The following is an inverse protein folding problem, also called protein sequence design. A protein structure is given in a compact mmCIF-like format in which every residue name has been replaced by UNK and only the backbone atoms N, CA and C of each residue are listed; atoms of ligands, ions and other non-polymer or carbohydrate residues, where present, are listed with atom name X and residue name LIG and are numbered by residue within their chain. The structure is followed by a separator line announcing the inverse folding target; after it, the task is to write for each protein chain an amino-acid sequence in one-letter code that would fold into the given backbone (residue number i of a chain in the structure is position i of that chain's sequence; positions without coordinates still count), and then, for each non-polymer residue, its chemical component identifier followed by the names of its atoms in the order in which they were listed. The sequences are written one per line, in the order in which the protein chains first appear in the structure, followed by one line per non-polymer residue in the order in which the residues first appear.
data_IF_158115123432
#
_entry.id   IF_158115123432
#
_cell.length_a   1.000
_cell.length_b   1.000
_cell.length_c   1.000
_cell.angle_alpha   90.00
_cell.angle_beta   90.00
_cell.angle_gamma   90.00
#
_symmetry.space_group_name_H-M   'P 1'
#
loop_
_entity.id
_entity.type
_entity.pdbx_description
1 polymer ?
#
# COMPACT_ATOMS: atom_id res chain seq x y z
N UNK A 1 28.08 -30.68 14.55
CA UNK A 1 27.17 -30.68 13.13
C UNK A 1 25.80 -29.50 13.40
N UNK A 2 25.84 -29.00 14.37
CA UNK A 2 24.88 -28.07 14.06
C UNK A 2 25.03 -26.63 13.90
N UNK A 3 25.77 -26.34 13.60
CA UNK A 3 27.01 -24.69 13.46
C UNK A 3 25.96 -24.42 12.37
N UNK A 4 25.72 -24.82 11.00
CA UNK A 4 25.21 -24.49 9.58
C UNK A 4 23.28 -23.92 10.42
N UNK A 5 23.04 -24.50 11.29
CA UNK A 5 21.50 -24.25 11.60
C UNK A 5 21.21 -22.39 11.98
N UNK A 6 22.72 -22.17 12.88
CA UNK A 6 22.53 -20.98 13.23
C UNK A 6 22.82 -19.55 11.66
N UNK A 7 22.61 -20.41 10.44
CA UNK A 7 22.95 -19.31 9.96
C UNK A 7 22.09 -18.70 9.37
N UNK A 8 21.61 -16.95 9.17
CA UNK A 8 20.97 -16.19 9.29
C UNK A 8 20.57 -15.88 7.87
N UNK A 9 19.71 -16.19 7.16
CA UNK A 9 19.21 -15.35 5.88
C UNK A 9 18.90 -13.80 5.93
N UNK A 10 19.50 -12.94 5.52
CA UNK A 10 19.16 -11.66 5.44
C UNK A 10 18.61 -11.03 4.17
N UNK A 11 17.41 -10.68 4.36
CA UNK A 11 16.96 -9.80 2.87
C UNK A 11 17.48 -8.44 3.06
N UNK A 12 18.49 -8.02 2.26
CA UNK A 12 18.93 -6.08 2.38
C UNK A 12 17.31 -5.86 2.01
N UNK A 13 17.08 -5.92 1.44
CA UNK A 13 15.45 -5.11 0.98
C UNK A 13 14.65 -5.37 0.38
N UNK A 14 13.48 -5.05 0.92
CA UNK A 14 11.89 -6.33 0.56
C UNK A 14 11.03 -5.00 -0.03
N UNK A 15 10.57 -4.97 -0.75
CA UNK A 15 8.97 -4.11 -1.59
C UNK A 15 7.75 -5.24 -1.00
N UNK A 16 6.99 -5.14 -0.23
CA UNK A 16 5.82 -5.41 -0.31
C UNK A 16 4.80 -4.82 -0.42
N UNK A 17 3.91 -5.46 -1.15
CA UNK A 17 2.15 -4.59 -1.64
C UNK A 17 1.06 -5.54 -0.97
N UNK A 18 0.35 -4.84 0.14
CA UNK A 18 -0.53 -5.33 0.24
C UNK A 18 -2.17 -4.41 -0.15
N UNK A 19 -2.90 -4.86 -0.60
CA UNK A 19 -4.60 -4.63 -0.98
C UNK A 19 -5.41 -4.81 0.20
N UNK A 20 -6.09 -3.88 0.39
CA UNK A 20 -7.19 -3.86 1.27
C UNK A 20 -8.39 -2.43 0.47
N UNK A 21 -9.73 -2.93 1.44
CA UNK A 21 -11.28 -2.40 1.04
C UNK A 21 -11.28 -1.76 2.35
N UNK A 22 -11.93 -0.79 1.99
CA UNK A 22 -13.11 0.13 2.98
C UNK A 22 -14.72 0.03 2.72
N UNK A 23 -15.39 -0.71 3.52
CA UNK A 23 -16.36 -0.41 3.38
C UNK A 23 -17.55 0.29 3.31
N UNK A 24 -17.65 1.78 2.43
CA UNK A 24 -18.57 2.83 3.22
C UNK A 24 -20.14 2.55 3.75
N UNK A 25 -20.68 1.44 3.19
CA UNK A 25 -21.82 1.07 3.49
C UNK A 25 -21.70 0.90 5.24
N UNK A 26 -21.25 0.24 5.50
CA UNK A 26 -20.68 -0.28 6.79
C UNK A 26 -20.33 0.56 7.79
N UNK A 27 -19.32 1.13 7.37
CA UNK A 27 -18.97 2.61 8.06
C UNK A 27 -19.68 3.45 8.11
N UNK A 28 -21.03 3.56 7.40
CA UNK A 28 -21.54 4.79 7.75
C UNK A 28 -22.68 4.25 8.49
N UNK A 29 -23.19 3.55 8.59
CA UNK A 29 -24.24 2.31 8.79
C UNK A 29 -24.00 2.15 9.87
N UNK A 30 -22.97 1.48 10.75
CA UNK A 30 -22.68 1.20 11.92
C UNK A 30 -21.97 1.86 12.75
N UNK A 31 -21.30 3.17 12.26
CA UNK A 31 -19.80 3.28 13.20
C UNK A 31 -19.79 5.29 12.84
N UNK A 32 -21.01 5.60 11.90
CA UNK A 32 -20.91 6.91 11.97
C UNK A 32 -19.68 7.34 10.73
N UNK A 33 -19.10 6.57 9.98
CA UNK A 33 -17.37 6.76 9.51
C UNK A 33 -17.74 7.67 8.48
N UNK A 34 -16.96 9.13 8.56
CA UNK A 34 -16.61 10.42 8.01
C UNK A 34 -15.36 10.52 6.98
N UNK A 35 -15.51 11.55 6.20
CA UNK A 35 -14.41 11.87 5.54
C UNK A 35 -13.03 12.15 5.90
N UNK A 36 -13.29 12.40 7.70
CA UNK A 36 -12.26 12.68 8.39
C UNK A 36 -11.59 11.45 8.95
N UNK A 37 -12.72 10.69 9.49
CA UNK A 37 -12.36 9.18 9.79
C UNK A 37 -11.48 8.99 8.92
N UNK A 38 -11.80 8.69 7.61
CA UNK A 38 -11.01 7.74 6.40
C UNK A 38 -9.34 8.78 6.25
N UNK A 39 -9.30 10.15 6.27
CA UNK A 39 -8.21 10.44 6.61
C UNK A 39 -7.29 10.45 7.57
N UNK A 40 -7.88 10.07 8.53
CA UNK A 40 -7.29 9.85 9.88
C UNK A 40 -7.03 8.17 9.66
N UNK A 41 -7.93 7.28 8.72
CA UNK A 41 -7.15 6.02 8.62
C UNK A 41 -5.74 5.68 7.64
N UNK A 42 -6.31 6.80 6.52
CA UNK A 42 -4.79 6.72 5.54
C UNK A 42 -3.81 7.49 6.16
N UNK A 43 -4.05 8.11 7.42
CA UNK A 43 -2.90 8.97 7.80
C UNK A 43 -2.06 7.87 8.87
N UNK A 44 -2.63 6.57 9.59
CA UNK A 44 -2.36 5.57 10.75
C UNK A 44 -1.90 5.11 9.63
N UNK A 45 -2.32 4.47 8.50
CA UNK A 45 -1.44 3.48 7.01
C UNK A 45 -0.88 4.08 6.89
N UNK A 46 0.03 5.58 6.76
CA UNK A 46 1.11 6.05 6.36
C UNK A 46 2.03 5.99 7.46
N UNK A 47 1.76 6.27 8.91
CA UNK A 47 2.75 5.90 9.77
C UNK A 47 2.69 4.76 11.04
N UNK A 48 2.46 3.82 10.24
CA UNK A 48 1.94 2.49 11.03
C UNK A 48 3.07 1.90 11.75
N UNK A 49 4.34 1.89 10.91
CA UNK A 49 5.41 1.65 11.37
C UNK A 49 6.44 2.54 12.21
N UNK A 50 5.59 3.93 12.19
CA UNK A 50 6.98 5.13 12.87
C UNK A 50 7.29 4.41 14.48
N UNK A 51 5.51 3.51 15.03
CA UNK A 51 5.64 3.29 16.87
C UNK A 51 6.16 2.17 16.63
N UNK A 52 6.59 1.28 16.05
CA UNK A 52 7.03 -0.39 15.73
C UNK A 52 8.21 -0.38 16.00
N UNK A 53 8.62 -0.35 17.21
CA UNK A 53 10.67 0.06 17.27
C UNK A 53 10.90 -1.77 17.75
N UNK A 54 10.51 -2.70 17.26
CA UNK A 54 10.77 -4.13 17.40
C UNK A 54 12.18 -4.19 16.20
N UNK A 55 13.43 -4.71 16.87
CA UNK A 55 14.70 -5.05 16.53
C UNK A 55 14.13 -5.14 14.74
N UNK A 56 13.35 -6.17 14.31
CA UNK A 56 13.20 -6.97 13.24
C UNK A 56 12.50 -5.79 12.21
N UNK A 57 12.00 -4.56 12.90
CA UNK A 57 10.72 -4.10 12.09
C UNK A 57 11.52 -2.41 11.90
N UNK A 58 12.69 -1.95 12.92
CA UNK A 58 12.78 -0.44 13.04
C UNK A 58 13.16 0.28 11.79
N UNK A 59 13.00 -0.44 10.45
CA UNK A 59 13.58 0.16 9.03
C UNK A 59 12.48 -0.01 8.44
N UNK A 60 11.24 -0.35 8.76
CA UNK A 60 9.90 -0.78 8.05
C UNK A 60 9.12 0.25 8.00
N UNK A 61 8.65 0.79 6.53
CA UNK A 61 8.06 2.07 6.31
C UNK A 61 7.08 1.87 5.37
N UNK A 62 5.93 2.95 5.48
CA UNK A 62 5.14 2.84 4.33
C UNK A 62 5.29 3.70 2.95
N UNK A 63 5.57 3.18 2.30
CA UNK A 63 6.57 4.28 1.14
C UNK A 63 5.29 4.84 -0.01
N UNK A 64 4.24 3.97 -0.11
CA UNK A 64 3.10 4.67 -0.82
C UNK A 64 2.00 4.36 -0.56
N UNK A 65 0.87 4.61 -0.76
CA UNK A 65 -0.34 4.69 -0.37
C UNK A 65 -1.55 5.03 -1.59
N UNK A 66 -1.75 4.14 -2.54
CA UNK A 66 -2.55 4.38 -3.56
C UNK A 66 -4.42 3.64 -3.13
N UNK A 67 -5.16 5.39 -3.07
CA UNK A 67 -6.65 4.93 -3.16
C UNK A 67 -7.22 4.97 -3.92
N UNK A 68 -8.05 4.48 -4.10
CA UNK A 68 -9.50 4.18 -5.39
C UNK A 68 -10.60 4.87 -4.33
N UNK A 69 -11.27 6.19 -5.01
CA UNK A 69 -12.71 6.76 -4.17
C UNK A 69 -13.57 6.30 -5.20
N UNK A 70 -14.51 5.71 -4.51
CA UNK A 70 -15.95 5.30 -5.29
C UNK A 70 -16.60 6.30 -5.28
N UNK A 71 -17.56 7.18 -5.67
CA UNK A 71 -18.77 7.89 -5.55
C UNK A 71 -19.84 6.82 -4.99
N UNK A 72 -20.28 5.87 -5.75
CA UNK A 72 -21.10 5.04 -5.36
C UNK A 72 -20.63 3.65 -4.13
N UNK A 73 -21.82 3.83 -3.16
CA UNK A 73 -21.71 3.08 -1.63
C UNK A 73 -21.74 1.46 -2.58
N UNK A 74 -21.69 1.15 -3.45
CA UNK A 74 -21.79 -0.48 -4.71
C UNK A 74 -20.66 -0.12 -5.45
N UNK A 75 -19.41 0.95 -5.03
CA UNK A 75 -18.79 0.90 -5.79
C UNK A 75 -18.59 1.30 -7.32
N UNK A 76 -17.93 1.44 -8.27
CA UNK A 76 -17.78 1.80 -9.71
C UNK A 76 -17.19 0.91 -10.81
N UNK A 77 -16.48 0.23 -10.03
CA UNK A 77 -15.37 -0.98 -10.92
C UNK A 77 -15.10 -1.68 -10.26
N UNK A 78 -14.58 -3.04 -10.50
CA UNK A 78 -14.20 -4.45 -9.73
C UNK A 78 -12.63 -4.09 -9.12
N UNK A 79 -12.40 -4.31 -8.11
CA UNK A 79 -11.53 -3.52 -6.94
C UNK A 79 -10.07 -4.36 -7.79
N UNK A 80 -10.11 -5.74 -8.28
CA UNK A 80 -9.03 -6.63 -9.05
C UNK A 80 -8.86 -5.47 -10.57
N UNK A 81 -9.31 -5.05 -10.83
CA UNK A 81 -9.42 -4.13 -12.47
C UNK A 81 -8.82 -2.77 -12.05
N UNK A 82 -9.17 -2.50 -11.02
CA UNK A 82 -8.23 -1.10 -10.68
C UNK A 82 -6.79 -1.23 -10.29
N UNK A 83 -6.59 -2.30 -9.39
CA UNK A 83 -5.35 -3.04 -8.79
C UNK A 83 -3.95 -2.91 -10.20
N UNK A 84 -5.05 -3.44 -11.46
CA UNK A 84 -3.90 -3.70 -12.16
C UNK A 84 -3.48 -1.92 -13.10
N UNK A 85 -3.66 -1.00 -12.34
CA UNK A 85 -3.40 0.24 -12.80
C UNK A 85 -2.41 0.46 -11.95
N UNK A 86 -1.92 0.07 -11.06
CA UNK A 86 -0.58 0.18 -10.53
C UNK A 86 0.62 -0.60 -10.76
N UNK A 87 1.52 -0.25 -11.46
CA UNK A 87 2.52 -1.21 -11.99
C UNK A 87 4.03 -0.53 -10.48
N UNK A 88 4.60 -1.84 -10.37
CA UNK A 88 5.87 -1.47 -9.93
C UNK A 88 6.88 -2.45 -10.49
N UNK A 89 8.17 -2.08 -10.98
CA UNK A 89 9.03 -1.98 -11.25
C UNK A 89 10.69 -1.92 -11.07
N UNK A 90 11.06 -2.97 -11.17
CA UNK A 90 12.69 -2.14 -10.91
C UNK A 90 12.99 -1.40 -12.24
N UNK A 91 14.24 -0.49 -11.46
CA UNK A 91 14.63 0.75 -12.15
C UNK A 91 15.43 0.24 -13.41
N UNK A 92 16.46 -0.57 -12.76
CA UNK A 92 18.07 -1.11 -13.07
C UNK A 92 17.88 -3.01 -12.84
N UNK A 93 16.98 -3.93 -13.70
CA UNK A 93 16.53 -5.23 -13.46
C UNK A 93 18.19 -5.93 -13.60
N UNK A 94 18.26 -6.77 -12.70
CA UNK A 94 19.55 -8.01 -12.83
C UNK A 94 20.58 -7.18 -11.44
N UNK A 95 20.22 -5.22 -11.26
CA UNK A 95 21.04 -5.48 -10.00
C UNK A 95 20.63 -5.64 -8.29
N UNK A 96 21.57 -5.78 -7.42
CA UNK A 96 20.83 -5.13 -6.12
C UNK A 96 19.95 -4.11 -5.87
N UNK A 97 18.59 -5.07 -5.23
CA UNK A 97 17.74 -3.46 -4.37
C UNK A 97 18.43 -3.25 -3.28
N UNK A 98 18.62 -2.37 -3.13
CA UNK A 98 18.86 -1.19 -1.86
C UNK A 98 18.42 -0.51 -1.16
N UNK A 99 17.47 -0.15 -1.84
CA UNK A 99 16.03 1.25 -1.35
C UNK A 99 15.04 0.97 -2.53
N UNK A 100 14.12 1.76 -2.09
CA UNK A 100 12.65 2.31 -2.59
C UNK A 100 13.11 3.06 -4.12
N UNK A 101 14.08 3.73 -4.15
CA UNK A 101 14.54 4.47 -5.32
C UNK A 101 14.50 3.11 -6.79
N UNK A 102 15.39 2.07 -6.06
CA UNK A 102 15.82 0.92 -7.09
C UNK A 102 14.70 1.01 -7.57
N UNK A 103 12.79 0.90 -7.36
CA UNK A 103 11.60 0.40 -8.01
C UNK A 103 11.44 1.61 -8.34
N UNK A 104 10.23 1.59 -9.41
CA UNK A 104 9.24 2.73 -10.09
C UNK A 104 8.25 2.37 -10.18
N UNK A 105 7.41 2.67 -9.01
CA UNK A 105 6.10 2.68 -9.03
C UNK A 105 5.37 3.98 -9.58
N UNK A 106 3.97 3.25 -10.79
CA UNK A 106 3.66 4.33 -11.39
C UNK A 106 1.80 3.94 -11.23
N UNK A 107 1.21 4.75 -11.65
CA UNK A 107 -0.35 4.45 -11.26
C UNK A 107 -0.93 5.13 -12.71
N UNK A 108 -1.71 4.48 -13.50
CA UNK A 108 -2.19 4.94 -14.68
C UNK A 108 -3.85 5.11 -14.19
N UNK A 109 -3.69 6.36 -14.43
CA UNK A 109 -4.96 7.57 -13.95
C UNK A 109 -5.64 7.77 -15.05
N UNK A 110 -5.33 7.51 -16.50
CA UNK A 110 -5.80 7.94 -17.69
C UNK A 110 -6.87 6.88 -17.92
N UNK A 111 -8.20 7.14 -18.63
CA UNK A 111 -9.64 6.28 -19.07
C UNK A 111 -9.99 6.03 -17.44
N UNK A 112 -10.24 6.39 -16.16
CA UNK A 112 -10.68 6.16 -15.32
C UNK A 112 -12.46 5.76 -15.67
N UNK A 113 -12.67 4.83 -15.10
CA UNK A 113 -14.40 4.18 -14.91
C UNK A 113 -15.01 5.55 -14.43
N UNK A 114 -16.12 5.53 -14.85
CA UNK A 114 -16.95 6.87 -14.27
C UNK A 114 -17.63 6.65 -12.88
N UNK A 115 -16.69 7.65 -12.09
CA UNK A 115 -17.20 7.50 -10.07
C UNK A 115 -16.23 6.96 -9.84
N UNK A 116 -14.66 6.47 -10.38
CA UNK A 116 -13.56 6.45 -9.36
C UNK A 116 -12.80 7.21 -9.82
N UNK A 117 -12.37 8.08 -8.43
CA UNK A 117 -11.12 8.75 -8.47
C UNK A 117 -9.74 8.49 -8.06
N UNK A 118 -8.58 8.84 -8.10
CA UNK A 118 -7.49 8.47 -7.16
C UNK A 118 -6.67 9.08 -6.67
N UNK A 119 -6.26 8.88 -5.11
CA UNK A 119 -5.69 9.50 -4.18
C UNK A 119 -4.11 8.99 -3.85
N UNK A 120 -2.70 9.51 -4.11
CA UNK A 120 -1.28 9.04 -3.76
C UNK A 120 -1.06 9.66 -2.55
N UNK A 121 -0.63 9.11 -1.69
CA UNK A 121 -0.01 9.71 -0.11
C UNK A 121 1.26 8.74 -0.51
N UNK A 122 2.71 9.73 -0.32
CA UNK A 122 3.83 9.24 -0.01
C UNK A 122 4.63 9.56 1.07
#
# INVERSE_FOLDING_TARGET
GDVYKRQKLIIPYGLFVCTGSVSPTLAQKYTGFSEEDLNLLWDAIMNMFDFDKSACRAEMATRKLVIFKHDSIYGNAPSHKLYERVHVKEVNPGKPIRSFSDYEVTVNDTDLPAGVSIEVRE
#
